data_IF_339360316602
#
_entry.id   IF_339360316602
#
_cell.length_a   1.000
_cell.length_b   1.000
_cell.length_c   1.000
_cell.angle_alpha   90.00
_cell.angle_beta   90.00
_cell.angle_gamma   90.00
#
_symmetry.space_group_name_H-M   'P 1'
#
loop_
_entity.id
_entity.type
_entity.pdbx_description
1 polymer ?
#
# COMPACT_ATOMS: atom_id res chain seq x y z
N UNK A 1 2.63 -7.69 10.84
CA UNK A 1 2.41 -8.11 9.21
C UNK A 1 3.51 -9.18 8.72
N UNK A 2 3.24 -10.18 8.08
CA UNK A 2 4.59 -10.95 7.64
C UNK A 2 5.30 -10.00 6.44
N UNK A 3 7.01 -10.20 6.86
CA UNK A 3 7.88 -9.63 6.12
C UNK A 3 7.35 -9.95 4.38
N UNK A 4 6.62 -10.65 3.71
CA UNK A 4 6.27 -10.92 2.46
C UNK A 4 4.93 -9.49 2.17
N UNK A 5 4.58 -9.30 3.21
CA UNK A 5 3.47 -8.33 3.08
C UNK A 5 3.99 -6.93 3.10
N UNK A 6 4.39 -6.93 3.86
CA UNK A 6 5.46 -6.00 3.88
C UNK A 6 6.40 -5.12 3.19
N UNK A 7 6.77 -6.35 1.75
CA UNK A 7 7.90 -5.79 0.88
C UNK A 7 7.37 -5.98 -0.03
N UNK A 8 5.91 -6.90 -0.54
CA UNK A 8 4.80 -6.48 -1.66
C UNK A 8 4.21 -4.86 -1.01
N UNK A 9 4.12 -4.44 0.11
CA UNK A 9 3.42 -3.10 0.03
C UNK A 9 4.64 -1.81 -0.16
N UNK A 10 5.75 -2.31 0.31
CA UNK A 10 6.90 -1.29 -0.40
C UNK A 10 7.30 -1.16 -1.92
N UNK A 11 7.06 -2.75 -2.58
CA UNK A 11 7.17 -2.56 -4.02
C UNK A 11 5.79 -1.77 -4.74
N UNK A 12 4.72 -2.14 -4.46
CA UNK A 12 3.91 -1.07 -4.78
C UNK A 12 4.03 0.41 -4.83
N UNK A 13 4.73 0.96 -3.53
CA UNK A 13 5.08 2.57 -3.64
C UNK A 13 5.94 2.17 -4.47
N UNK A 14 7.11 1.87 -4.60
CA UNK A 14 8.65 2.42 -4.40
C UNK A 14 8.96 1.13 -5.84
N UNK A 15 7.93 0.17 -6.21
CA UNK A 15 8.65 -0.70 -7.38
C UNK A 15 9.09 -0.30 -8.90
N UNK A 16 8.93 1.09 -9.01
CA UNK A 16 9.08 1.81 -10.22
C UNK A 16 10.58 2.64 -9.75
N UNK A 17 11.34 2.39 -8.85
CA UNK A 17 12.78 2.95 -8.64
C UNK A 17 13.46 1.99 -8.70
N UNK A 18 13.25 0.76 -8.77
CA UNK A 18 13.92 -0.35 -9.15
C UNK A 18 14.20 -0.45 -10.66
N UNK A 19 14.97 -0.93 -10.78
CA UNK A 19 15.65 -1.69 -12.57
C UNK A 19 14.52 -2.26 -12.86
N UNK A 20 14.27 -2.47 -14.42
CA UNK A 20 13.30 -3.41 -14.87
C UNK A 20 13.63 -5.21 -14.34
N UNK A 21 14.69 -5.50 -14.29
CA UNK A 21 15.18 -6.55 -14.02
C UNK A 21 14.51 -7.12 -13.00
N UNK A 22 15.06 -6.31 -11.69
CA UNK A 22 14.71 -6.33 -10.23
C UNK A 22 13.16 -6.45 -10.18
N UNK A 23 12.56 -5.47 -10.74
CA UNK A 23 11.22 -5.48 -10.87
C UNK A 23 10.33 -6.67 -10.95
N UNK A 24 10.80 -7.24 -12.13
CA UNK A 24 10.31 -8.18 -12.56
C UNK A 24 10.78 -9.35 -11.94
N UNK A 25 11.77 -9.71 -11.33
CA UNK A 25 11.84 -10.81 -10.56
C UNK A 25 11.35 -10.36 -8.93
N UNK A 26 11.14 -9.28 -8.52
CA UNK A 26 10.07 -8.95 -7.16
C UNK A 26 8.90 -9.42 -7.44
N UNK A 27 8.29 -9.10 -8.58
CA UNK A 27 6.72 -9.68 -9.21
C UNK A 27 6.64 -10.47 -9.16
N UNK A 28 7.19 -11.35 -9.61
CA UNK A 28 6.94 -12.77 -9.73
C UNK A 28 7.36 -13.47 -7.94
N UNK A 29 8.60 -13.27 -7.86
CA UNK A 29 8.75 -13.80 -6.18
C UNK A 29 7.42 -13.09 -5.41
N UNK A 30 6.97 -12.06 -5.03
CA UNK A 30 6.11 -11.68 -3.81
C UNK A 30 4.70 -11.58 -4.41
N UNK A 31 4.45 -11.41 -5.55
CA UNK A 31 3.05 -11.37 -6.20
C UNK A 31 2.32 -12.80 -6.75
N UNK A 32 3.29 -13.75 -7.53
CA UNK A 32 3.03 -14.37 -8.21
C UNK A 32 3.73 -16.31 -7.58
N UNK A 33 4.39 -15.54 -6.14
CA UNK A 33 4.27 -16.60 -4.97
C UNK A 33 5.14 -17.94 -5.49
N UNK A 34 6.61 -17.83 -6.83
CA UNK A 34 6.78 -18.28 -7.54
C UNK A 34 8.87 -18.54 -6.96
N UNK A 35 9.07 -19.48 -6.76
CA UNK A 35 10.23 -20.35 -6.35
C UNK A 35 11.68 -19.44 -6.65
N UNK A 36 12.41 -19.42 -6.14
CA UNK A 36 13.98 -19.09 -6.46
C UNK A 36 13.90 -20.10 -8.43
N UNK A 37 13.85 -21.07 -8.34
CA UNK A 37 14.17 -22.14 -9.29
C UNK A 37 13.07 -21.69 -10.53
N UNK A 38 11.81 -21.58 -10.25
CA UNK A 38 10.97 -21.27 -10.90
C UNK A 38 11.25 -20.09 -11.65
N UNK A 39 11.79 -19.06 -10.71
CA UNK A 39 12.13 -17.93 -11.51
C UNK A 39 13.46 -17.55 -11.95
N UNK A 40 14.58 -18.20 -11.77
CA UNK A 40 15.57 -18.80 -12.46
C UNK A 40 15.63 -19.19 -13.86
N UNK A 41 14.38 -20.47 -14.30
CA UNK A 41 14.06 -20.89 -15.03
C UNK A 41 13.49 -19.69 -15.91
N UNK A 42 12.77 -19.21 -15.41
CA UNK A 42 11.44 -18.17 -16.23
C UNK A 42 12.63 -17.00 -16.66
N UNK A 43 13.52 -16.48 -16.01
CA UNK A 43 14.59 -15.34 -16.29
C UNK A 43 15.54 -15.41 -17.19
N UNK A 44 16.01 -16.77 -17.29
CA UNK A 44 16.99 -17.30 -17.61
C UNK A 44 18.56 -16.74 -17.10
N UNK A 45 18.48 -16.81 -15.84
CA UNK A 45 19.53 -16.49 -14.97
C UNK A 45 19.89 -17.73 -14.12
N UNK A 46 20.90 -17.57 -13.17
CA UNK A 46 21.39 -18.47 -12.23
C UNK A 46 20.35 -17.95 -10.62
N UNK A 47 19.81 -19.29 -10.30
CA UNK A 47 18.91 -18.97 -8.68
C UNK A 47 19.95 -18.35 -7.52
N UNK A 48 21.26 -18.36 -7.71
CA UNK A 48 22.61 -16.96 -6.93
C UNK A 48 21.81 -15.99 -7.61
N UNK A 49 21.53 -15.63 -9.33
CA UNK A 49 21.34 -14.37 -9.62
C UNK A 49 19.75 -14.01 -9.16
N UNK A 50 18.77 -14.74 -8.73
CA UNK A 50 17.74 -14.17 -8.48
C UNK A 50 17.90 -13.70 -7.17
N UNK A 51 18.16 -14.79 -5.72
CA UNK A 51 18.31 -14.34 -4.60
C UNK A 51 19.30 -12.59 -4.71
N UNK A 52 20.19 -12.37 -5.58
CA UNK A 52 21.18 -11.30 -5.27
C UNK A 52 19.75 -9.90 -5.70
N UNK A 53 19.42 -10.38 -6.97
CA UNK A 53 18.13 -9.32 -7.02
C UNK A 53 17.38 -9.04 -6.39
N UNK A 54 16.91 -10.15 -5.78
CA UNK A 54 15.86 -9.83 -4.61
C UNK A 54 16.18 -9.25 -3.19
N UNK A 55 17.66 -9.89 -2.54
CA UNK A 55 17.98 -9.03 -1.72
C UNK A 55 18.55 -7.71 -1.52
N UNK A 56 19.23 -7.18 -3.18
CA UNK A 56 19.68 -5.85 -3.16
C UNK A 56 18.11 -5.06 -3.46
N UNK A 57 17.02 -5.72 -4.00
CA UNK A 57 15.93 -4.91 -4.12
C UNK A 57 15.54 -4.15 -3.34
N UNK A 58 15.26 -5.81 -2.44
CA UNK A 58 14.76 -5.40 -0.75
C UNK A 58 15.35 -4.11 -0.29
N UNK A 59 17.04 -4.30 0.14
CA UNK A 59 17.42 -3.39 0.49
C UNK A 59 16.85 -1.75 0.06
N UNK A 60 16.65 -1.60 -1.26
CA UNK A 60 16.56 -0.44 -2.22
C UNK A 60 15.17 0.37 -1.50
N UNK A 61 14.18 -0.96 -1.72
CA UNK A 61 12.91 -0.48 -0.78
C UNK A 61 12.63 0.10 0.51
N UNK A 62 13.79 -0.65 1.56
CA UNK A 62 13.47 -0.32 2.62
C UNK A 62 14.07 0.85 2.83
N UNK A 63 15.24 1.26 2.58
CA UNK A 63 15.87 2.31 2.05
C UNK A 63 15.18 3.67 1.64
N UNK A 64 14.31 3.40 0.62
CA UNK A 64 13.37 4.45 0.54
C UNK A 64 12.28 4.34 1.20
N UNK A 65 12.10 3.68 2.00
CA UNK A 65 10.94 3.79 3.41
C UNK A 65 11.21 4.80 4.37
N UNK A 66 12.76 4.00 4.67
CA UNK A 66 13.19 4.48 5.80
C UNK A 66 13.25 6.05 5.51
N UNK A 67 13.67 6.63 4.41
CA UNK A 67 13.74 8.04 4.28
C UNK A 67 12.59 8.83 3.77
N UNK A 68 11.51 8.33 2.93
CA UNK A 68 10.61 8.98 2.79
C UNK A 68 9.26 8.59 3.97
N UNK A 69 9.10 7.05 4.30
CA UNK A 69 8.18 6.56 5.51
C UNK A 69 6.52 7.05 4.32
N UNK A 70 6.49 6.57 2.93
CA UNK A 70 5.40 6.85 2.17
C UNK A 70 4.10 5.91 2.50
N UNK A 71 4.51 4.33 2.65
CA UNK A 71 3.73 3.50 3.43
C UNK A 71 3.13 3.70 4.63
N UNK A 72 3.86 4.08 5.75
CA UNK A 72 3.31 4.45 7.11
C UNK A 72 2.43 5.46 6.69
N UNK A 73 3.05 6.30 6.41
CA UNK A 73 2.22 8.04 5.98
C UNK A 73 0.88 7.49 5.78
N UNK A 74 0.88 6.29 3.99
CA UNK A 74 -0.51 6.22 3.66
C UNK A 74 -0.93 5.36 5.07
N UNK A 75 -0.75 4.62 5.86
CA UNK A 75 -1.13 3.66 6.68
C UNK A 75 -1.60 4.44 7.46
N UNK A 76 -1.13 5.96 8.43
CA UNK A 76 -1.98 6.26 9.09
C UNK A 76 -2.88 7.40 8.76
N UNK A 77 -3.18 7.88 7.17
CA UNK A 77 -3.82 8.85 6.86
C UNK A 77 -5.09 7.88 6.72
N UNK A 78 -4.70 6.49 6.07
CA UNK A 78 -5.69 5.55 5.92
C UNK A 78 -6.20 5.20 7.16
N UNK A 79 -6.28 4.85 8.69
CA UNK A 79 -6.48 5.29 9.99
C UNK A 79 -7.25 6.22 10.18
N UNK A 80 -6.51 7.51 9.91
CA UNK A 80 -7.55 8.83 10.42
C UNK A 80 -8.67 9.05 9.41
N UNK A 81 -8.87 8.52 8.17
CA UNK A 81 -10.00 8.59 7.38
C UNK A 81 -10.93 7.92 7.83
N UNK A 82 -10.66 6.93 8.55
CA UNK A 82 -11.39 5.74 8.94
C UNK A 82 -12.16 6.02 10.14
N UNK A 83 -11.78 6.91 11.27
CA UNK A 83 -11.84 7.35 12.22
C UNK A 83 -12.48 8.46 11.53
N UNK A 84 -12.30 9.11 11.23
CA UNK A 84 -13.77 10.30 10.68
C UNK A 84 -14.67 10.08 10.10
N UNK A 85 -14.83 8.84 8.99
CA UNK A 85 -15.75 8.62 8.88
C UNK A 85 -17.07 7.84 10.02
N UNK A 86 -16.20 6.92 10.74
CA UNK A 86 -16.73 6.31 11.96
C UNK A 86 -17.62 7.84 13.04
N UNK A 87 -16.77 9.00 12.91
CA UNK A 87 -17.47 9.97 13.91
C UNK A 87 -18.65 10.43 12.98
N UNK A 88 -18.39 10.79 11.57
CA UNK A 88 -19.66 11.29 11.02
C UNK A 88 -20.90 10.15 10.64
N UNK A 89 -20.36 8.85 11.00
CA UNK A 89 -21.33 8.18 11.00
C UNK A 89 -22.29 8.47 12.25
N UNK A 90 -21.95 8.25 13.66
CA UNK A 90 -22.18 8.55 14.54
C UNK A 90 -23.29 10.15 14.85
N UNK A 91 -22.62 11.04 14.15
CA UNK A 91 -22.78 12.24 14.05
C UNK A 91 -24.40 11.88 13.68
N UNK A 92 -24.26 11.71 12.26
CA UNK A 92 -25.38 11.23 11.49
C UNK A 92 -26.66 10.32 12.12
N UNK A 93 -26.32 9.55 12.72
CA UNK A 93 -27.43 8.75 13.60
C UNK A 93 -27.42 8.96 14.79
N UNK A 94 -26.75 10.42 15.37
CA UNK A 94 -27.05 10.97 17.01
C UNK A 94 -28.09 12.53 16.66
N UNK A 95 -27.50 13.09 15.73
CA UNK A 95 -28.58 14.13 15.03
C UNK A 95 -29.84 14.19 14.30
N UNK A 96 -29.95 13.23 13.73
CA UNK A 96 -31.72 13.01 13.27
C UNK A 96 -31.85 14.36 12.39
N UNK A 97 -33.10 14.29 12.20
CA UNK A 97 -33.88 15.54 11.52
C UNK A 97 -33.60 16.69 12.33
N UNK A 98 -33.15 16.59 13.52
CA UNK A 98 -33.41 17.93 14.40
C UNK A 98 -32.53 19.22 14.23
N UNK A 99 -31.46 18.79 12.97
CA UNK A 99 -30.72 20.12 12.79
C UNK A 99 -30.04 19.65 11.34
N UNK A 100 -31.09 19.93 10.57
CA UNK A 100 -30.50 19.42 8.88
C UNK A 100 -29.44 19.85 8.27
N UNK A 101 -28.42 20.38 8.96
CA UNK A 101 -27.34 21.35 8.79
C UNK A 101 -26.36 20.09 9.27
N UNK A 102 -26.01 20.15 10.17
CA UNK A 102 -25.30 18.96 10.73
C UNK A 102 -25.38 17.61 10.22
N UNK A 103 -26.46 17.05 9.73
CA UNK A 103 -26.79 16.08 9.41
C UNK A 103 -25.99 16.36 7.87
N UNK A 104 -26.24 17.21 7.28
CA UNK A 104 -25.67 17.79 5.46
C UNK A 104 -24.34 17.73 5.44
N UNK A 105 -23.82 18.11 6.57
CA UNK A 105 -22.48 18.53 6.35
C UNK A 105 -21.61 17.25 6.71
N UNK A 106 -22.43 16.27 7.33
CA UNK A 106 -21.92 14.45 7.66
C UNK A 106 -21.77 13.75 6.74
N UNK A 107 -23.08 14.31 6.11
CA UNK A 107 -23.11 13.34 5.04
C UNK A 107 -21.87 13.82 3.78
N UNK A 108 -21.41 15.07 3.84
CA UNK A 108 -20.71 15.70 2.77
C UNK A 108 -19.27 15.52 3.18
N UNK A 109 -19.06 15.19 4.57
CA UNK A 109 -17.81 14.88 5.21
C UNK A 109 -17.77 13.53 4.64
N UNK A 110 -18.74 12.51 4.64
CA UNK A 110 -18.25 10.83 4.21
C UNK A 110 -18.00 10.93 2.23
N UNK A 111 -18.77 11.78 1.48
CA UNK A 111 -18.56 11.85 0.45
C UNK A 111 -17.17 12.22 -0.21
N UNK A 112 -16.63 13.28 0.84
CA UNK A 112 -15.20 13.63 0.59
C UNK A 112 -14.34 12.72 1.03
N UNK A 113 -14.58 11.97 2.23
CA UNK A 113 -13.88 10.71 2.10
C UNK A 113 -13.67 9.80 1.06
N UNK A 114 -14.90 9.09 0.37
CA UNK A 114 -15.05 7.74 -0.68
C UNK A 114 -14.38 8.65 -1.93
N UNK A 115 -14.57 10.00 -2.02
CA UNK A 115 -13.74 10.64 -3.29
C UNK A 115 -12.14 10.88 -2.67
N UNK A 116 -11.43 10.94 -1.67
CA UNK A 116 -10.43 10.87 -1.22
C UNK A 116 -9.73 9.26 -1.50
N UNK A 117 -10.34 8.05 -0.81
CA UNK A 117 -9.67 7.55 -0.92
C UNK A 117 -9.73 6.71 -2.57
N UNK A 118 -10.55 7.26 -3.60
CA UNK A 118 -10.15 6.56 -4.74
C UNK A 118 -9.05 7.06 -5.48
N UNK A 119 -8.42 8.33 -4.89
CA UNK A 119 -7.21 8.99 -5.42
C UNK A 119 -5.84 8.39 -5.13
N UNK A 120 -6.20 7.63 -4.14
CA UNK A 120 -4.65 7.09 -3.42
C UNK A 120 -4.70 5.28 -3.50
#
# INVERSE_FOLDING_TARGET
MSKNLEMSLLLDFYGQMLTPKQRDVMELYYYEDLSLAEIAEHENITRQGVHDFIKRSEQILSDLENKLMLAEKFSRLSSSLAEISSIADRICAESGQKSKKIYNDSCRIKEIISITQNFI
#
